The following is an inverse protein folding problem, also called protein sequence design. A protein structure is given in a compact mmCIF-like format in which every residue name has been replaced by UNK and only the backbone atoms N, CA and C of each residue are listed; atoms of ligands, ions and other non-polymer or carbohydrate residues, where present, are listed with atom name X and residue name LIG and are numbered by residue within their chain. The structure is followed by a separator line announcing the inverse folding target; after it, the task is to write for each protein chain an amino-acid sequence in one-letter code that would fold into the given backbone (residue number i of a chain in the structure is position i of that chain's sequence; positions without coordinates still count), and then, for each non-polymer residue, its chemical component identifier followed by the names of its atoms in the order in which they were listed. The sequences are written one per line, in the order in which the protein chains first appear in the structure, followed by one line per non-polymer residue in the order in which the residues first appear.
data_IF_778312084343
#
_entry.id   IF_778312084343
#
_cell.length_a   1.000
_cell.length_b   1.000
_cell.length_c   1.000
_cell.angle_alpha   90.00
_cell.angle_beta   90.00
_cell.angle_gamma   90.00
#
_symmetry.space_group_name_H-M   'P 1'
#
loop_
_entity.id
_entity.type
_entity.pdbx_description
1 polymer ?
#
# COMPACT_ATOMS: atom_id res chain seq x y z
N UNK A 1 4.76 -9.35 21.71
CA UNK A 1 5.23 -8.20 21.93
C UNK A 1 5.47 -7.59 20.64
N UNK A 2 5.30 -6.42 20.52
CA UNK A 2 5.43 -5.48 19.32
C UNK A 2 7.04 -5.33 19.06
N UNK A 3 7.83 -6.03 18.42
CA UNK A 3 9.08 -5.80 18.17
C UNK A 3 9.35 -4.90 16.58
N UNK A 4 7.85 -4.32 16.38
CA UNK A 4 7.49 -3.19 14.90
C UNK A 4 6.71 -2.20 15.73
N UNK A 5 7.35 -1.32 15.38
CA UNK A 5 6.56 0.23 15.53
C UNK A 5 6.98 1.22 14.24
N UNK A 6 4.92 1.20 14.26
CA UNK A 6 4.30 1.95 12.61
C UNK A 6 4.83 3.25 12.98
N UNK A 7 5.86 4.07 12.65
CA UNK A 7 6.22 5.50 12.54
C UNK A 7 6.25 6.09 11.27
N UNK A 8 5.03 5.69 10.21
CA UNK A 8 4.37 7.09 9.03
C UNK A 8 4.12 7.67 9.44
N UNK A 9 4.78 8.66 8.48
CA UNK A 9 4.13 9.90 7.92
C UNK A 9 5.23 11.16 9.05
N UNK A 10 6.19 10.48 9.22
CA UNK A 10 7.20 11.50 9.71
C UNK A 10 8.12 12.86 9.24
N UNK A 11 7.76 12.44 8.26
CA UNK A 11 8.80 13.40 7.18
C UNK A 11 7.69 14.65 7.10
N UNK A 12 6.60 14.61 7.58
CA UNK A 12 5.42 15.74 7.00
C UNK A 12 5.32 16.79 8.75
N UNK A 13 5.67 17.51 7.94
CA UNK A 13 6.43 18.85 8.80
C UNK A 13 4.73 20.06 8.57
N UNK A 14 5.14 21.12 9.36
CA UNK A 14 3.89 21.99 9.45
C UNK A 14 4.78 22.76 7.62
N UNK A 15 3.67 23.28 7.22
CA UNK A 15 3.83 24.02 6.00
C UNK A 15 4.21 25.20 6.36
N UNK A 16 5.47 25.74 5.56
CA UNK A 16 6.21 26.58 5.46
C UNK A 16 5.25 28.20 4.77
N UNK A 17 5.88 29.13 4.62
CA UNK A 17 5.62 29.98 3.57
C UNK A 17 5.79 29.87 1.87
N UNK A 18 5.31 29.47 1.16
CA UNK A 18 5.73 29.54 -0.37
C UNK A 18 6.97 30.51 -0.81
N UNK A 19 7.97 30.41 -1.74
CA UNK A 19 8.70 31.13 -2.00
C UNK A 19 7.59 32.66 -3.37
N UNK A 20 7.62 33.48 -3.05
CA UNK A 20 6.75 34.40 -3.85
C UNK A 20 6.40 34.23 -5.47
N UNK A 21 7.33 33.50 -5.86
CA UNK A 21 6.94 33.09 -7.30
C UNK A 21 5.63 32.17 -7.54
N UNK A 22 5.86 31.16 -6.33
CA UNK A 22 5.00 30.19 -7.00
C UNK A 22 3.98 30.57 -5.80
N UNK A 23 3.94 31.65 -4.84
CA UNK A 23 2.67 32.09 -4.38
C UNK A 23 1.77 32.71 -5.37
N UNK A 24 2.74 33.67 -5.91
CA UNK A 24 1.65 34.29 -6.97
C UNK A 24 1.06 33.60 -7.69
N UNK A 25 1.53 32.50 -8.50
CA UNK A 25 1.18 31.52 -9.53
C UNK A 25 0.05 30.30 -9.05
N UNK A 26 0.00 30.39 -7.91
CA UNK A 26 -0.99 29.90 -7.02
C UNK A 26 -2.35 31.13 -7.00
N UNK A 27 -1.95 31.82 -6.22
CA UNK A 27 -2.63 33.41 -6.23
C UNK A 27 -3.91 33.08 -7.29
N UNK A 28 -3.00 33.58 -8.18
CA UNK A 28 -3.31 33.67 -9.46
C UNK A 28 -4.56 32.73 -10.13
N UNK A 29 -4.79 31.78 -9.55
CA UNK A 29 -5.87 31.00 -9.95
C UNK A 29 -7.38 31.25 -9.70
N UNK A 30 -7.72 32.52 -8.76
CA UNK A 30 -9.02 33.22 -8.04
C UNK A 30 -9.37 31.87 -7.49
N UNK A 31 -10.34 31.58 -7.63
CA UNK A 31 -11.58 30.79 -6.65
C UNK A 31 -11.31 29.21 -6.83
N UNK A 32 -10.88 29.37 -8.25
CA UNK A 32 -11.03 27.99 -8.86
C UNK A 32 -9.47 26.87 -8.45
N UNK A 33 -8.42 27.70 -7.75
CA UNK A 33 -6.86 26.83 -6.89
C UNK A 33 -6.53 25.96 -7.88
N UNK A 34 -5.48 25.26 -6.67
CA UNK A 34 -4.34 24.50 -8.09
C UNK A 34 -4.47 23.30 -7.63
N UNK A 35 -3.61 22.74 -8.87
CA UNK A 35 -3.61 21.17 -8.96
C UNK A 35 -1.83 21.09 -8.77
N UNK A 36 -1.77 20.15 -8.28
CA UNK A 36 -0.11 19.24 -8.04
C UNK A 36 -0.05 18.61 -8.42
N UNK A 37 1.35 18.59 -9.51
CA UNK A 37 1.69 17.40 -9.97
C UNK A 37 3.58 16.73 -10.22
N UNK A 38 3.17 15.40 -9.58
CA UNK A 38 4.56 14.98 -9.35
C UNK A 38 4.58 13.22 -9.57
N UNK A 39 5.38 12.61 -10.37
CA UNK A 39 5.89 11.52 -10.70
C UNK A 39 6.83 10.98 -9.44
N UNK A 40 7.85 11.91 -8.43
CA UNK A 40 8.42 11.24 -7.97
C UNK A 40 10.20 12.00 -8.18
N UNK A 41 11.37 11.21 -8.33
CA UNK A 41 12.72 11.66 -8.52
C UNK A 41 13.06 10.68 -9.73
N UNK A 42 12.55 9.82 -9.89
CA UNK A 42 12.63 8.54 -10.50
C UNK A 42 12.45 8.64 -12.16
N UNK A 43 10.84 9.55 -12.24
CA UNK A 43 10.13 9.68 -13.36
C UNK A 43 10.64 11.23 -13.62
N UNK A 44 11.27 11.23 -14.92
CA UNK A 44 11.77 12.33 -14.59
C UNK A 44 10.89 13.54 -15.86
N UNK A 45 10.10 12.29 -16.93
CA UNK A 45 9.88 12.65 -18.28
C UNK A 45 8.79 11.43 -18.14
N UNK A 46 7.63 11.68 -19.23
CA UNK A 46 6.66 10.59 -19.49
C UNK A 46 7.07 10.03 -21.21
N UNK A 47 6.19 9.22 -21.97
CA UNK A 47 6.66 9.09 -23.39
C UNK A 47 5.90 10.42 -23.70
N UNK A 48 6.05 11.34 -25.03
CA UNK A 48 5.65 12.39 -25.94
C UNK A 48 3.56 12.58 -25.95
N UNK A 49 3.54 11.07 -26.34
CA UNK A 49 2.05 11.02 -26.43
C UNK A 49 1.30 11.04 -24.97
N UNK A 50 1.76 10.67 -23.86
CA UNK A 50 1.32 10.79 -22.64
C UNK A 50 1.17 12.08 -22.18
N UNK A 51 2.04 12.64 -22.67
CA UNK A 51 2.74 13.99 -22.16
C UNK A 51 1.81 15.00 -22.77
N UNK A 52 1.36 15.25 -24.03
CA UNK A 52 0.38 15.91 -24.55
C UNK A 52 -0.84 15.77 -24.55
N UNK A 53 -1.21 14.34 -24.14
CA UNK A 53 -2.43 14.80 -23.75
C UNK A 53 -2.79 15.12 -22.54
N UNK A 54 -1.53 14.89 -21.20
CA UNK A 54 -1.71 15.21 -19.88
C UNK A 54 -2.13 16.88 -19.84
N UNK A 55 -0.91 17.22 -20.64
CA UNK A 55 -1.19 18.49 -20.84
C UNK A 55 -2.27 19.45 -21.19
N UNK A 56 -2.56 18.90 -22.62
CA UNK A 56 -3.96 19.30 -23.45
C UNK A 56 -5.22 19.30 -22.47
N UNK A 57 -5.15 17.82 -21.82
CA UNK A 57 -6.41 17.74 -20.24
C UNK A 57 -6.12 19.18 -19.22
N UNK A 58 -4.80 19.44 -18.66
CA UNK A 58 -4.54 20.86 -17.94
C UNK A 58 -5.19 21.47 -18.53
N UNK A 59 -4.82 22.34 -20.05
CA UNK A 59 -4.94 23.38 -20.32
C UNK A 59 -7.02 23.60 -20.70
N UNK A 60 -7.56 22.95 -20.38
CA UNK A 60 -8.87 22.50 -20.24
C UNK A 60 -9.43 22.69 -18.79
N UNK A 61 -8.34 23.04 -18.22
CA UNK A 61 -8.80 23.47 -16.64
C UNK A 61 -8.55 24.56 -16.40
N UNK A 62 -9.46 25.48 -15.49
CA UNK A 62 -9.90 26.84 -15.35
C UNK A 62 -8.64 26.58 -13.37
N UNK A 63 -8.18 25.38 -13.15
CA UNK A 63 -7.29 25.77 -12.00
C UNK A 63 -5.82 26.11 -12.80
N UNK A 64 -4.78 26.57 -11.51
CA UNK A 64 -3.42 26.38 -11.64
C UNK A 64 -2.64 25.49 -11.75
N UNK A 65 -1.89 24.67 -12.65
CA UNK A 65 -1.37 23.32 -12.38
C UNK A 65 0.37 23.58 -12.30
N UNK A 66 0.88 22.95 -11.32
CA UNK A 66 2.58 23.09 -11.11
C UNK A 66 3.00 21.59 -11.14
N UNK A 67 3.58 21.82 -12.36
CA UNK A 67 3.99 19.97 -12.77
C UNK A 67 5.88 20.18 -12.48
N UNK A 68 6.31 19.04 -11.51
CA UNK A 68 7.29 18.68 -11.81
C UNK A 68 7.39 17.50 -13.71
N UNK A 69 8.64 18.28 -13.88
CA UNK A 69 8.52 17.43 -15.32
C UNK A 69 10.24 18.44 -16.03
N UNK A 70 10.95 17.70 -16.64
CA UNK A 70 12.02 17.60 -17.00
C UNK A 70 11.82 17.42 -18.14
N UNK A 71 11.18 16.65 -18.90
CA UNK A 71 10.99 16.81 -20.14
C UNK A 71 11.11 17.63 -21.21
N UNK A 72 10.47 17.84 -22.47
CA UNK A 72 10.57 18.50 -23.58
C UNK A 72 9.33 19.18 -23.41
N UNK A 73 8.83 20.34 -23.56
CA UNK A 73 7.89 21.03 -23.58
C UNK A 73 6.70 20.31 -24.44
N UNK A 74 5.20 20.09 -24.13
CA UNK A 74 4.55 19.62 -25.37
C UNK A 74 3.71 20.18 -25.90
N UNK A 75 3.47 20.30 -27.11
CA UNK A 75 2.44 21.06 -27.85
C UNK A 75 1.10 21.11 -27.48
N UNK A 76 0.78 21.08 -26.44
CA UNK A 76 -0.68 21.54 -25.91
C UNK A 76 -0.39 22.11 -24.85
N UNK A 77 0.84 22.77 -23.93
CA UNK A 77 0.56 23.34 -23.14
C UNK A 77 0.03 24.51 -22.74
N UNK A 78 -1.24 24.29 -21.50
CA UNK A 78 -1.89 25.58 -21.51
C UNK A 78 -1.36 26.73 -20.51
N UNK A 79 -1.54 27.88 -20.86
CA UNK A 79 -0.89 28.68 -19.85
C UNK A 79 -1.18 28.75 -18.32
N UNK A 80 -2.20 28.38 -17.84
CA UNK A 80 -2.10 27.89 -16.35
C UNK A 80 -1.17 26.98 -15.76
N UNK A 81 -0.60 26.27 -16.86
CA UNK A 81 0.78 25.03 -16.29
C UNK A 81 1.76 25.70 -16.17
N UNK A 82 2.59 25.27 -15.12
CA UNK A 82 3.99 25.93 -14.57
C UNK A 82 4.70 24.60 -14.72
N UNK A 83 5.53 24.60 -15.27
CA UNK A 83 6.95 23.48 -14.96
C UNK A 83 8.09 23.72 -14.49
N UNK A 84 8.33 23.06 -13.42
CA UNK A 84 9.69 22.91 -12.46
C UNK A 84 10.04 21.81 -12.55
N UNK A 85 11.66 21.73 -12.34
CA UNK A 85 12.55 20.97 -12.41
C UNK A 85 11.88 20.15 -10.66
N UNK A 86 11.85 21.28 -9.40
CA UNK A 86 12.07 21.36 -8.19
C UNK A 86 10.55 22.10 -7.30
N UNK A 87 10.26 21.55 -6.51
CA UNK A 87 9.07 22.24 -5.84
C UNK A 87 9.13 21.75 -3.98
N UNK A 88 8.58 23.03 -3.65
CA UNK A 88 8.05 22.46 -1.99
C UNK A 88 7.48 22.12 -2.05
N UNK A 89 6.92 20.38 -2.19
CA UNK A 89 5.92 19.77 -2.34
C UNK A 89 4.75 19.85 -0.71
N UNK A 90 5.74 19.45 0.51
CA UNK A 90 5.41 19.70 1.39
C UNK A 90 4.32 20.89 2.22
N UNK A 91 4.87 22.00 1.17
CA UNK A 91 4.35 23.39 1.67
C UNK A 91 3.09 23.78 0.68
N UNK A 92 3.35 23.29 -0.64
CA UNK A 92 2.33 23.05 -1.72
C UNK A 92 1.15 22.43 -1.26
N UNK A 93 1.30 20.95 -0.89
CA UNK A 93 0.43 20.59 -0.46
C UNK A 93 -0.43 21.00 0.93
N UNK A 94 0.33 21.78 1.70
CA UNK A 94 -0.56 22.37 2.60
C UNK A 94 -1.17 23.79 2.59
N UNK A 95 -0.74 24.51 1.22
CA UNK A 95 -1.54 25.58 0.74
C UNK A 95 -2.93 25.41 0.95
N UNK A 96 -4.12 26.47 1.50
CA UNK A 96 -5.75 26.50 1.32
C UNK A 96 -6.04 26.55 -0.13
N UNK A 97 -5.18 26.95 -0.90
CA UNK A 97 -5.96 26.48 -2.88
C UNK A 97 -5.46 25.56 -3.34
N UNK A 98 -5.13 24.37 -2.65
CA UNK A 98 -4.59 23.28 -3.16
C UNK A 98 -6.46 22.57 -3.37
N UNK A 99 -6.40 21.65 -4.52
CA UNK A 99 -7.82 20.59 -4.90
C UNK A 99 -7.11 19.30 -5.18
N UNK A 100 -6.20 19.47 -5.89
CA UNK A 100 -5.89 18.19 -6.39
C UNK A 100 -4.38 17.58 -6.10
N UNK A 101 -3.72 16.59 -5.94
CA UNK A 101 -2.32 15.80 -5.92
C UNK A 101 -2.47 14.86 -7.02
N UNK A 102 -2.15 15.12 -8.59
CA UNK A 102 -2.01 14.22 -9.44
C UNK A 102 -0.45 13.47 -8.89
N UNK A 103 -0.71 12.33 -8.89
CA UNK A 103 0.71 11.21 -7.88
C UNK A 103 0.96 9.83 -8.41
N UNK A 104 2.04 9.60 -8.59
CA UNK A 104 2.89 8.52 -9.26
C UNK A 104 2.10 7.40 -7.64
N UNK A 105 2.07 8.23 -6.66
CA UNK A 105 1.44 6.71 -5.50
C UNK A 105 2.80 6.55 -4.89
N UNK A 106 3.73 6.62 -4.51
CA UNK A 106 5.05 6.53 -3.66
C UNK A 106 4.80 6.64 -2.22
N UNK A 107 5.14 6.15 -1.47
CA UNK A 107 4.31 6.01 0.05
C UNK A 107 4.65 7.78 0.71
N UNK A 108 5.66 7.89 0.11
CA UNK A 108 6.41 9.88 1.10
C UNK A 108 5.28 10.88 0.26
N UNK A 109 5.12 10.84 -0.79
CA UNK A 109 4.08 11.88 -1.77
C UNK A 109 2.60 11.33 -0.88
N UNK A 110 1.93 9.77 -0.56
CA UNK A 110 0.60 9.20 -0.36
C UNK A 110 0.71 9.97 1.17
N UNK A 111 1.62 9.78 1.68
CA UNK A 111 1.43 9.93 3.22
C UNK A 111 1.27 11.68 3.28
N UNK A 112 2.28 12.47 2.61
CA UNK A 112 2.28 13.79 3.09
C UNK A 112 0.67 14.57 2.44
N UNK A 113 0.16 13.36 1.23
CA UNK A 113 -1.32 13.73 0.92
C UNK A 113 -2.31 13.61 1.59
N UNK A 114 -2.55 12.27 2.45
CA UNK A 114 -2.85 11.76 3.39
C UNK A 114 -3.08 13.11 4.95
N UNK A 115 -1.58 13.50 5.45
CA UNK A 115 -1.65 14.54 6.02
C UNK A 115 -2.19 16.02 5.83
N UNK A 116 -2.00 15.92 5.04
CA UNK A 116 -2.85 17.26 4.29
C UNK A 116 -4.35 17.42 3.56
N UNK A 117 -4.99 16.43 3.80
CA UNK A 117 -5.97 15.99 3.10
C UNK A 117 -6.46 15.98 2.07
N UNK A 118 -5.33 15.85 1.20
CA UNK A 118 -5.65 16.26 -0.60
C UNK A 118 -5.74 14.80 -1.19
N UNK A 119 -6.98 14.78 -1.69
CA UNK A 119 -7.33 14.06 -2.27
C UNK A 119 -6.48 13.29 -3.73
N UNK A 120 -6.02 12.00 -4.51
CA UNK A 120 -5.55 12.12 -5.10
C UNK A 120 -6.04 11.54 -6.75
N UNK A 121 -5.21 12.03 -8.22
CA UNK A 121 -5.33 10.93 -9.11
C UNK A 121 -3.92 10.38 -9.25
N UNK A 122 -4.29 9.09 -9.29
CA UNK A 122 -2.75 8.20 -8.88
C UNK A 122 -2.72 7.79 -10.36
N UNK A 123 -1.42 7.70 -10.78
CA UNK A 123 -0.68 7.79 -12.50
C UNK A 123 0.37 6.30 -11.66
N UNK A 124 -0.18 5.21 -11.42
CA UNK A 124 1.44 4.34 -10.73
C UNK A 124 2.07 3.84 -11.87
N UNK A 125 3.47 3.68 -11.74
CA UNK A 125 4.42 3.47 -12.66
C UNK A 125 5.13 1.68 -12.28
N UNK A 126 5.56 1.98 -11.22
CA UNK A 126 6.29 0.58 -10.62
C UNK A 126 6.51 0.02 -9.09
N UNK A 127 7.10 -0.60 -8.72
CA UNK A 127 6.98 -0.35 -7.26
C UNK A 127 5.88 -1.02 -6.48
N UNK A 128 5.43 -0.25 -5.23
CA UNK A 128 4.51 0.02 -4.44
C UNK A 128 3.54 0.68 -5.03
N UNK A 129 3.71 1.43 -5.82
CA UNK A 129 2.72 2.40 -6.08
C UNK A 129 1.50 2.11 -6.32
N UNK A 130 1.30 1.29 -7.14
CA UNK A 130 -0.40 0.77 -7.47
C UNK A 130 -1.12 0.49 -5.62
N UNK A 131 0.04 -0.13 -5.22
CA UNK A 131 -0.92 -0.60 -4.14
C UNK A 131 -0.89 0.25 -3.04
N UNK A 132 0.15 1.25 -2.91
CA UNK A 132 -0.30 2.34 -2.11
C UNK A 132 -1.59 3.21 -2.32
N UNK A 133 -1.38 3.28 -3.93
CA UNK A 133 -3.25 4.09 -4.75
C UNK A 133 -4.23 3.03 -4.00
N UNK A 134 -3.98 2.09 -4.20
CA UNK A 134 -5.14 1.01 -4.35
C UNK A 134 -5.67 1.24 -2.85
N UNK A 135 -4.85 1.08 -1.70
CA UNK A 135 -5.58 1.37 -0.31
C UNK A 135 -6.15 2.82 -0.13
N UNK A 136 -5.82 3.20 -0.90
CA UNK A 136 -6.67 4.96 -1.27
C UNK A 136 -7.73 5.22 -2.01
N UNK A 137 -7.96 4.36 -2.81
CA UNK A 137 -8.95 3.58 -3.99
C UNK A 137 -10.58 3.34 -2.75
N UNK A 138 -9.85 2.37 -2.35
CA UNK A 138 -10.23 1.71 -1.81
C UNK A 138 -11.20 2.62 -0.13
N UNK A 139 -10.73 3.32 -0.20
CA UNK A 139 -10.80 4.35 1.24
C UNK A 139 -11.89 5.68 0.47
N UNK A 140 -12.13 5.53 -0.85
CA UNK A 140 -13.06 6.59 -1.06
C UNK A 140 -12.14 7.50 -1.04
N UNK A 141 -10.32 8.24 -1.39
CA UNK A 141 -9.85 9.08 -1.82
C UNK A 141 -9.04 8.85 -2.65
N UNK A 142 -8.83 8.39 -3.49
CA UNK A 142 -7.59 8.12 -4.69
C UNK A 142 -8.61 7.73 -5.98
N UNK A 143 -8.62 8.02 -6.73
CA UNK A 143 -8.77 7.89 -7.96
C UNK A 143 -7.83 7.09 -8.95
N UNK A 144 -7.68 5.68 -9.63
CA UNK A 144 -6.10 5.65 -10.11
C UNK A 144 -6.43 5.29 -11.72
N UNK A 145 -5.25 5.76 -12.57
CA UNK A 145 -5.38 5.84 -14.14
C UNK A 145 -3.69 5.05 -14.21
N UNK A 146 -4.05 3.99 -15.28
CA UNK A 146 -2.50 3.47 -15.26
C UNK A 146 -2.16 4.04 -16.90
N UNK A 147 -1.47 3.99 -17.15
CA UNK A 147 -0.27 4.98 -18.38
C UNK A 147 -0.75 4.17 -19.47
N UNK A 148 -1.55 3.16 -19.30
CA UNK A 148 -1.80 2.45 -20.66
C UNK A 148 -3.59 3.10 -21.30
N UNK A 149 -3.80 3.59 -20.52
CA UNK A 149 -5.79 4.56 -20.29
C UNK A 149 -5.58 5.31 -20.13
N UNK A 150 -4.41 6.30 -19.82
CA UNK A 150 -4.48 7.86 -19.23
C UNK A 150 -4.52 8.64 -20.49
N UNK A 151 -4.34 7.97 -21.74
CA UNK A 151 -4.26 9.08 -22.97
C UNK A 151 -5.37 8.91 -23.61
N UNK A 152 -6.07 7.67 -23.27
CA UNK A 152 -7.62 7.19 -24.19
C UNK A 152 -8.67 7.67 -23.23
N UNK A 153 -9.93 8.05 -24.25
CA UNK A 153 -11.19 8.54 -24.28
C UNK A 153 -11.31 9.59 -22.87
N UNK A 154 -10.65 10.96 -23.64
CA UNK A 154 -10.27 11.69 -22.28
C UNK A 154 -10.27 11.35 -21.13
N UNK A 155 -9.63 10.16 -20.60
CA UNK A 155 -10.07 9.65 -18.77
C UNK A 155 -9.30 10.32 -18.31
N UNK A 156 -8.18 11.06 -18.20
CA UNK A 156 -7.07 11.74 -17.57
C UNK A 156 -8.32 13.04 -17.01
N UNK A 157 -8.88 14.19 -18.13
CA UNK A 157 -9.46 15.22 -17.97
C UNK A 157 -10.87 14.67 -16.64
N UNK A 158 -11.42 13.34 -17.10
CA UNK A 158 -12.68 12.40 -16.86
C UNK A 158 -12.34 12.76 -15.36
N UNK A 159 -10.91 11.73 -15.18
CA UNK A 159 -10.64 11.53 -13.42
C UNK A 159 -9.78 13.31 -12.63
N UNK A 160 -9.99 14.04 -13.04
CA UNK A 160 -9.66 15.50 -12.23
C UNK A 160 -10.91 15.85 -12.51
N UNK A 161 -11.80 15.72 -12.87
CA UNK A 161 -13.27 16.19 -12.95
C UNK A 161 -13.85 15.73 -11.65
N UNK A 162 -13.36 14.43 -11.64
CA UNK A 162 -14.73 13.27 -10.82
C UNK A 162 -13.95 13.45 -9.66
N UNK A 163 -12.51 13.49 -9.30
CA UNK A 163 -12.25 13.95 -7.92
C UNK A 163 -12.28 15.41 -7.45
N UNK A 164 -12.24 16.29 -8.28
CA UNK A 164 -12.23 17.49 -7.90
C UNK A 164 -13.66 17.82 -7.63
N UNK A 165 -14.43 17.47 -8.01
CA UNK A 165 -16.08 17.60 -8.37
C UNK A 165 -16.85 16.93 -7.46
N UNK A 166 -16.49 15.77 -6.93
CA UNK A 166 -17.21 15.04 -5.93
C UNK A 166 -16.30 15.17 -4.45
N UNK A 167 -17.42 15.99 -3.47
CA UNK A 167 -16.71 15.84 -2.93
C UNK A 167 -16.74 15.21 -1.54
N UNK A 168 -17.11 13.43 -1.85
CA UNK A 168 -16.80 12.59 -1.00
C UNK A 168 -15.27 12.32 -1.28
N UNK A 169 -14.63 12.36 -2.19
CA UNK A 169 -12.87 12.17 -2.02
C UNK A 169 -12.06 13.25 -0.92
N UNK A 170 -12.88 14.22 -0.96
CA UNK A 170 -12.38 15.24 -0.04
C UNK A 170 -12.54 14.79 0.98
N UNK A 171 -13.93 14.91 1.55
CA UNK A 171 -14.22 14.62 2.68
C UNK A 171 -13.72 12.93 3.30
N UNK A 172 -13.12 12.69 2.43
CA UNK A 172 -12.64 10.70 2.89
C UNK A 172 -11.31 11.30 3.35
N UNK A 173 -10.27 11.80 2.43
CA UNK A 173 -9.29 12.59 2.79
C UNK A 173 -8.90 13.09 3.88
N UNK A 174 -9.87 14.26 4.19
CA UNK A 174 -9.65 14.81 5.23
C UNK A 174 -10.16 14.22 6.40
N UNK A 175 -10.97 13.04 6.79
CA UNK A 175 -11.55 12.30 7.41
C UNK A 175 -10.14 10.91 7.99
N UNK A 176 -9.34 10.80 6.89
CA UNK A 176 -7.90 10.32 6.84
C UNK A 176 -6.53 10.79 7.45
N UNK A 177 -6.54 12.37 7.20
CA UNK A 177 -6.18 12.97 7.35
C UNK A 177 -6.13 12.94 9.23
N UNK A 178 -7.08 13.26 9.75
CA UNK A 178 -7.75 13.67 10.73
C UNK A 178 -7.17 12.70 11.73
N UNK A 179 -7.32 10.77 11.62
CA UNK A 179 -7.07 10.11 12.09
C UNK A 179 -5.10 9.69 12.05
N UNK A 180 -4.65 10.28 10.55
CA UNK A 180 -3.41 9.76 10.62
C UNK A 180 -3.03 10.74 11.77
N UNK A 181 -3.33 12.30 12.10
CA UNK A 181 -2.85 12.81 12.68
C UNK A 181 -2.99 13.11 14.21
N UNK A 182 -4.32 12.45 14.75
CA UNK A 182 -4.62 12.18 15.82
C UNK A 182 -3.96 10.94 16.37
N UNK A 183 -3.04 11.24 17.02
CA UNK A 183 -1.55 10.32 17.80
C UNK A 183 -1.31 10.73 19.17
N UNK A 184 -0.97 10.14 20.15
CA UNK A 184 -0.26 10.73 21.55
C UNK A 184 0.87 11.62 21.19
N UNK A 185 1.87 10.67 20.81
CA UNK A 185 3.19 11.04 20.52
C UNK A 185 3.40 11.32 19.01
N UNK A 186 3.88 12.73 18.23
CA UNK A 186 4.38 12.41 16.63
C UNK A 186 5.14 11.55 16.86
N UNK A 187 5.04 10.82 15.34
CA UNK A 187 6.00 9.96 15.16
C UNK A 187 7.79 9.72 15.14
N UNK A 188 8.03 11.32 14.35
CA UNK A 188 9.61 11.36 14.73
C UNK A 188 9.66 11.65 16.62
N UNK A 189 8.88 11.85 16.99
CA UNK A 189 9.65 11.80 18.31
C UNK A 189 9.60 10.38 19.35
N UNK A 190 8.10 9.35 18.86
CA UNK A 190 8.36 8.25 19.30
C UNK A 190 9.42 7.69 18.72
N UNK A 191 9.92 7.66 17.37
CA UNK A 191 10.98 7.24 17.11
C UNK A 191 12.28 7.43 17.44
N UNK A 192 12.73 8.80 17.61
CA UNK A 192 13.67 8.95 18.85
C UNK A 192 13.72 8.62 20.33
N UNK A 193 12.55 8.45 20.95
CA UNK A 193 12.36 7.94 22.09
C UNK A 193 12.75 6.53 22.20
N UNK A 194 12.44 5.54 21.27
CA UNK A 194 12.28 4.44 20.66
C UNK A 194 13.74 3.72 20.95
N UNK A 195 15.13 4.71 19.93
CA UNK A 195 16.01 4.74 19.67
C UNK A 195 16.88 5.02 20.91
N UNK A 196 16.56 5.74 21.45
CA UNK A 196 17.09 6.21 22.99
C UNK A 196 16.99 5.11 23.89
N UNK A 197 15.32 4.54 23.77
CA UNK A 197 15.14 3.28 24.71
C UNK A 197 16.37 2.12 24.59
N UNK A 198 16.36 1.58 23.38
CA UNK A 198 17.04 0.64 23.22
C UNK A 198 18.57 0.80 23.31
N UNK A 199 19.12 1.96 23.16
CA UNK A 199 20.23 2.39 23.41
C UNK A 199 20.36 2.73 25.15
N UNK A 200 19.66 2.76 25.96
CA UNK A 200 19.92 3.03 27.19
C UNK A 200 19.34 2.02 27.83
N UNK A 201 19.04 0.69 27.44
CA UNK A 201 18.93 -0.69 27.95
C UNK A 201 19.78 -1.41 27.07
N UNK A 202 21.12 -1.06 26.22
CA UNK A 202 21.72 -1.92 25.53
C UNK A 202 21.35 -3.38 24.89
N UNK A 203 20.28 -2.75 24.28
CA UNK A 203 19.21 -3.77 23.11
C UNK A 203 17.64 -3.38 23.75
N UNK A 204 16.84 -4.68 23.12
CA UNK A 204 15.25 -5.07 23.83
C UNK A 204 15.29 -6.25 23.58
N UNK A 205 15.71 -6.99 24.52
CA UNK A 205 16.08 -8.42 24.11
C UNK A 205 14.40 -9.05 24.58
N UNK A 206 14.18 -8.32 26.16
CA UNK A 206 12.38 -8.48 26.38
C UNK A 206 11.70 -8.36 25.41
N UNK A 207 11.47 -7.73 24.23
CA UNK A 207 10.46 -7.34 23.00
C UNK A 207 10.70 -7.83 22.07
N UNK A 208 11.70 -9.17 21.96
CA UNK A 208 12.04 -9.80 20.38
C UNK A 208 10.99 -11.03 21.22
N UNK A 209 10.59 -11.52 20.11
CA UNK A 209 9.73 -12.93 20.33
C UNK A 209 10.83 -13.94 20.42
N UNK A 210 10.57 -14.95 21.72
CA UNK A 210 11.24 -15.88 22.01
C UNK A 210 11.45 -17.31 21.54
N UNK A 211 10.91 -16.87 20.11
CA UNK A 211 10.79 -18.13 18.86
C UNK A 211 11.96 -17.40 17.74
N UNK A 212 12.59 -16.81 18.23
CA UNK A 212 13.90 -16.35 17.59
C UNK A 212 14.84 -17.39 18.43
N UNK A 213 14.77 -17.85 19.26
CA UNK A 213 16.06 -18.62 20.28
C UNK A 213 15.30 -19.87 20.10
N UNK A 214 14.46 -20.81 19.47
CA UNK A 214 13.92 -21.73 19.86
C UNK A 214 14.77 -22.51 18.33
N UNK A 215 15.34 -23.71 18.71
CA UNK A 215 15.86 -24.58 17.34
C UNK A 215 14.83 -24.82 16.65
N UNK A 216 15.01 -24.95 15.19
CA UNK A 216 14.24 -25.22 14.60
C UNK A 216 13.38 -26.41 14.38
N UNK A 217 13.57 -27.63 14.96
CA UNK A 217 13.04 -28.77 15.20
C UNK A 217 11.63 -28.32 16.09
N UNK A 218 11.71 -27.96 17.37
CA UNK A 218 10.81 -27.57 18.56
C UNK A 218 10.14 -25.80 17.82
N UNK A 219 10.44 -24.89 17.11
CA UNK A 219 10.01 -24.26 16.63
C UNK A 219 8.96 -24.94 15.51
N UNK A 220 9.30 -26.17 14.79
CA UNK A 220 8.45 -26.99 13.69
C UNK A 220 7.68 -27.96 14.18
N UNK A 221 7.45 -28.07 15.80
CA UNK A 221 7.35 -29.52 16.39
C UNK A 221 7.57 -30.63 15.95
N UNK A 222 8.54 -31.59 15.76
CA UNK A 222 8.82 -32.06 15.01
C UNK A 222 8.22 -33.47 15.94
N UNK A 223 8.73 -33.46 16.80
CA UNK A 223 8.08 -34.29 18.09
C UNK A 223 6.41 -34.66 17.76
N UNK A 224 5.24 -33.70 17.89
CA UNK A 224 4.31 -33.39 17.60
C UNK A 224 3.82 -34.56 16.07
N UNK A 225 5.24 -34.01 15.08
CA UNK A 225 4.34 -34.46 13.97
C UNK A 225 4.77 -35.89 13.85
N UNK A 226 5.97 -36.36 14.61
CA UNK A 226 6.50 -37.67 14.72
C UNK A 226 5.32 -38.40 15.77
N UNK A 227 4.91 -38.23 16.84
CA UNK A 227 4.03 -38.72 17.77
C UNK A 227 2.70 -39.34 16.83
N UNK A 228 2.42 -38.15 16.27
CA UNK A 228 0.63 -38.43 14.77
C UNK A 228 1.00 -39.53 13.79
N UNK A 229 2.71 -39.55 13.14
CA UNK A 229 3.12 -40.47 12.29
C UNK A 229 3.36 -41.49 12.69
N UNK A 230 3.46 -41.85 14.00
CA UNK A 230 3.52 -42.80 15.06
C UNK A 230 2.36 -43.83 15.41
N UNK A 231 1.43 -43.12 15.74
CA UNK A 231 0.06 -43.34 16.13
C UNK A 231 -0.50 -44.16 14.97
N UNK A 232 -0.14 -43.25 14.04
CA UNK A 232 -1.19 -43.90 12.57
C UNK A 232 -0.43 -45.16 11.70
N UNK A 233 0.78 -45.47 12.07
CA UNK A 233 1.23 -46.98 12.01
C UNK A 233 0.59 -47.49 12.80
N UNK A 234 0.88 -47.28 14.41
CA UNK A 234 0.28 -48.08 14.95
C UNK A 234 -1.31 -48.51 14.60
N UNK A 235 -2.35 -47.66 14.37
CA UNK A 235 -3.31 -48.14 14.19
C UNK A 235 -3.57 -48.77 12.93
N UNK A 236 -2.87 -48.13 11.62
CA UNK A 236 -2.87 -49.17 10.59
C UNK A 236 -2.56 -50.30 10.72
N UNK A 237 -1.09 -50.80 11.54
CA UNK A 237 -0.45 -51.74 12.19
C UNK A 237 -1.47 -52.90 12.53
N UNK A 238 -2.27 -52.53 13.75
CA UNK A 238 -3.16 -53.33 14.38
C UNK A 238 -4.67 -53.57 13.77
N UNK A 239 -4.96 -52.27 12.59
CA UNK A 239 -6.38 -52.63 11.58
C UNK A 239 -6.12 -54.22 10.72
N UNK A 240 -4.92 -53.79 10.25
CA UNK A 240 -4.03 -55.06 9.03
C UNK A 240 -3.98 -56.62 10.00
N UNK A 241 -3.44 -56.37 11.35
CA UNK A 241 -3.30 -57.37 11.92
C UNK A 241 -4.95 -58.47 12.21
N UNK A 242 -5.82 -57.42 12.80
CA UNK A 242 -7.08 -57.65 13.18
C UNK A 242 -8.08 -58.64 11.55
N UNK A 243 -7.70 -57.37 10.48
CA UNK A 243 -8.08 -58.24 9.30
C UNK A 243 -7.51 -59.44 8.97
N UNK A 244 -6.51 -59.91 8.97
CA UNK A 244 -5.47 -60.95 8.54
C UNK A 244 -5.85 -61.97 9.46
N UNK A 245 -5.96 -61.61 11.39
CA UNK A 245 -6.60 -62.28 12.06
C UNK A 245 -8.14 -63.49 11.26
N UNK A 246 -8.67 -62.30 11.34
CA UNK A 246 -10.24 -62.84 10.50
C UNK A 246 -10.06 -63.44 9.61
N UNK A 247 -9.18 -62.91 8.91
CA UNK A 247 -9.07 -63.96 7.59
C UNK A 247 -8.48 -65.35 7.53
N UNK A 248 -7.74 -65.81 8.59
CA UNK A 248 -7.29 -66.94 9.07
C UNK A 248 -7.98 -67.33 9.89
N UNK A 249 -9.23 -66.47 10.82
CA UNK A 249 -9.54 -67.29 11.28
C UNK A 249 -10.95 -68.14 10.73
N UNK A 250 -11.64 -67.56 9.47
CA UNK A 250 -12.26 -67.44 8.55
C UNK A 250 -11.77 -68.60 7.48
N UNK A 251 -10.49 -68.86 7.22
CA UNK A 251 -9.96 -69.76 6.55
C UNK A 251 -9.79 -71.22 7.41
N UNK A 252 -9.32 -71.26 9.02
CA UNK A 252 -9.56 -72.53 9.51
C UNK A 252 -11.45 -72.51 9.75
N UNK A 253 -12.30 -71.69 9.96
CA UNK A 253 -13.71 -72.30 10.45
C UNK A 253 -13.88 -72.85 8.99
N UNK A 254 -13.74 -72.61 7.61
CA UNK A 254 -14.07 -72.98 6.35
C UNK A 254 -13.50 -74.16 6.01
N UNK A 255 -12.30 -74.27 6.69
CA UNK A 255 -11.48 -75.76 6.79
C UNK A 255 -12.19 -77.00 7.28
N UNK A 256 -12.68 -76.35 8.76
CA UNK A 256 -13.24 -77.30 9.51
C UNK A 256 -14.42 -77.60 8.86
N UNK A 257 -15.64 -76.97 8.42
CA UNK A 257 -16.97 -76.75 7.56
C UNK A 257 -16.66 -77.76 6.70
N UNK A 258 -15.77 -77.68 5.99
CA UNK A 258 -15.83 -78.73 5.07
C UNK A 258 -15.30 -80.13 5.35
N UNK A 259 -14.29 -80.24 5.91
CA UNK A 259 -13.97 -81.53 6.91
C UNK A 259 -14.87 -81.99 7.52
N UNK A 260 -16.15 -81.43 8.08
CA UNK A 260 -17.53 -81.82 8.40
C UNK A 260 -18.21 -82.36 7.40
N UNK A 261 -18.70 -81.92 6.38
CA UNK A 261 -19.04 -81.81 5.62
C UNK A 261 -18.77 -83.38 4.98
N UNK A 262 -18.09 -83.51 4.45
CA UNK A 262 -17.07 -84.76 3.76
C UNK A 262 -16.93 -85.84 5.17
N UNK A 263 -17.48 -86.15 5.72
CA UNK A 263 -17.56 -86.88 6.89
C UNK A 263 -19.24 -87.70 7.38
N UNK A 264 -20.05 -87.19 6.35
CA UNK A 264 -21.14 -87.56 6.44
C UNK A 264 -21.25 -88.31 5.27
#
# INVERSE_FOLDING_TARGET
MPNVIYIGGFQCKPSEPLPEHLEDFVQSSGEHGFILMSLGTFVTELPADITNEIAAAFAKLPQKVIWKYKGDRPVGLGNNTLFVDWMPQNDLLGHPKIKLFVSHGRTNGVQEAIYRGVPIVGLPVFFDQYDNLLRLKEKGAAKILTLAIVDKDDNFLKALHEVMNDPSYRANMQRLSRLHRDKPVMSLDNALFLIEFVMRHKGAAHLKAESYRIPWYSYHSVDVVLSFLAAGALITFFFKSLVFFRLVCLEKCLKIKTNRLNKK
#
